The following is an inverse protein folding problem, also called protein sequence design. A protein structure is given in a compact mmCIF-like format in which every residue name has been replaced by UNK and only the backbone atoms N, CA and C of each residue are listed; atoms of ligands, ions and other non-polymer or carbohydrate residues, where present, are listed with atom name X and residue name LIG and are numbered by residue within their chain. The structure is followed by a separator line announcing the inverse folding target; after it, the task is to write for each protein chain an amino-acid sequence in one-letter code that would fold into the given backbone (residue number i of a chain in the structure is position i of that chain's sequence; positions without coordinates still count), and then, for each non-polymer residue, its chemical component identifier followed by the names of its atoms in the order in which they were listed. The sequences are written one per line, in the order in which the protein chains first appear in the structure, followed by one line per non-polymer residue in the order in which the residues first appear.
data_IF_843715476415
#
_entry.id   IF_843715476415
#
_cell.length_a   1.000
_cell.length_b   1.000
_cell.length_c   1.000
_cell.angle_alpha   90.00
_cell.angle_beta   90.00
_cell.angle_gamma   90.00
#
_symmetry.space_group_name_H-M   'P 1'
#
loop_
_entity.id
_entity.type
_entity.pdbx_description
1 polymer ?
#
# COMPACT_ATOMS: atom_id res chain seq x y z
N UNK A 1 8.63 30.20 -3.62
CA UNK A 1 7.99 30.82 -4.92
C UNK A 1 7.22 31.62 -3.88
N UNK A 2 6.83 33.14 -4.28
CA UNK A 2 6.19 33.71 -3.40
C UNK A 2 4.41 33.28 -3.71
N UNK A 3 3.82 33.71 -2.25
CA UNK A 3 2.31 33.51 -2.41
C UNK A 3 1.25 34.27 -3.44
N UNK A 4 2.19 35.26 -3.90
CA UNK A 4 1.57 36.08 -5.00
C UNK A 4 1.68 35.23 -6.23
N UNK A 5 2.75 34.46 -6.72
CA UNK A 5 2.59 33.95 -7.77
C UNK A 5 1.63 32.75 -8.36
N UNK A 6 0.78 32.36 -7.00
CA UNK A 6 -0.37 31.65 -6.72
C UNK A 6 -1.96 32.22 -7.50
N UNK A 7 -1.81 33.79 -7.48
CA UNK A 7 -2.81 34.12 -6.81
C UNK A 7 -4.15 33.99 -8.84
N UNK A 8 -3.47 33.22 -9.50
CA UNK A 8 -4.19 32.52 -10.76
C UNK A 8 -4.00 31.08 -10.92
N UNK A 9 -3.33 30.24 -10.62
CA UNK A 9 -3.08 29.21 -10.90
C UNK A 9 -4.45 28.54 -10.84
N UNK A 10 -4.94 28.92 -9.69
CA UNK A 10 -6.68 27.88 -9.61
C UNK A 10 -7.53 28.21 -10.59
N UNK A 11 -7.08 28.92 -11.45
CA UNK A 11 -7.77 28.56 -12.89
C UNK A 11 -7.85 28.15 -13.83
N UNK A 12 -6.53 27.68 -13.56
CA UNK A 12 -5.96 27.15 -14.64
C UNK A 12 -5.83 25.47 -13.86
N UNK A 13 -6.39 25.24 -13.28
CA UNK A 13 -6.35 23.47 -12.33
C UNK A 13 -7.65 23.44 -12.48
N UNK A 14 -7.97 22.36 -13.06
CA UNK A 14 -9.37 22.12 -12.60
C UNK A 14 -9.86 20.57 -11.89
N UNK A 15 -9.13 19.81 -11.86
CA UNK A 15 -8.71 19.08 -10.26
C UNK A 15 -8.07 18.55 -8.67
N UNK A 16 -7.24 20.32 -9.60
CA UNK A 16 -6.66 20.46 -7.95
C UNK A 16 -6.74 21.92 -7.42
N UNK A 17 -6.69 22.13 -6.29
CA UNK A 17 -6.75 23.38 -5.90
C UNK A 17 -5.62 23.45 -4.71
N UNK A 18 -4.94 24.94 -4.83
CA UNK A 18 -4.12 25.35 -3.81
C UNK A 18 -4.31 25.91 -3.19
N UNK A 19 -3.68 26.47 -1.64
CA UNK A 19 -4.09 27.42 -0.80
C UNK A 19 -3.50 27.43 0.38
N UNK A 20 -3.88 27.87 1.75
CA UNK A 20 -3.31 28.00 2.72
C UNK A 20 -1.47 28.13 3.10
N UNK A 21 -1.22 29.02 2.27
CA UNK A 21 -0.11 29.65 2.18
C UNK A 21 0.62 30.06 3.07
N UNK A 22 1.64 29.86 3.79
CA UNK A 22 2.66 30.27 4.60
C UNK A 22 3.82 30.07 4.25
N UNK A 23 4.90 31.10 4.65
CA UNK A 23 6.66 30.99 4.05
C UNK A 23 6.64 30.80 5.44
N UNK A 24 7.63 28.95 5.39
CA UNK A 24 8.14 28.15 6.16
C UNK A 24 9.91 28.08 5.69
N UNK A 25 11.10 28.72 6.93
CA UNK A 25 12.17 28.11 7.08
C UNK A 25 12.69 26.97 6.93
N UNK A 26 11.92 25.90 7.38
CA UNK A 26 12.16 24.95 7.28
C UNK A 26 11.64 23.66 5.98
N UNK A 27 12.39 23.10 5.34
CA UNK A 27 11.12 22.40 4.48
C UNK A 27 10.55 21.36 4.67
N UNK A 28 9.24 21.08 4.48
CA UNK A 28 9.02 19.66 4.55
C UNK A 28 9.75 18.74 3.91
N UNK A 29 9.55 17.30 4.74
CA UNK A 29 10.81 16.22 4.37
C UNK A 29 9.22 15.45 4.51
N UNK A 30 9.40 14.00 3.66
CA UNK A 30 8.72 12.72 3.95
C UNK A 30 9.05 11.64 5.18
N UNK A 31 7.68 11.65 5.76
CA UNK A 31 8.17 10.58 6.72
C UNK A 31 7.51 11.84 8.18
N UNK A 32 7.84 13.35 7.73
CA UNK A 32 7.63 14.28 9.16
C UNK A 32 5.86 14.30 9.32
N UNK A 33 4.83 13.60 8.54
CA UNK A 33 3.77 13.66 9.03
C UNK A 33 3.11 12.52 10.46
N UNK A 34 2.36 12.86 11.10
CA UNK A 34 2.18 12.42 11.93
C UNK A 34 1.07 11.28 11.51
N UNK A 35 0.16 11.60 10.53
CA UNK A 35 -0.98 10.36 9.95
C UNK A 35 -1.59 11.15 9.32
N UNK A 36 -2.83 10.50 9.19
CA UNK A 36 -3.77 10.94 8.34
C UNK A 36 -5.15 11.16 8.59
N UNK A 37 -6.27 11.93 8.69
CA UNK A 37 -7.92 12.11 8.78
C UNK A 37 -8.33 11.31 7.97
N UNK A 38 -9.23 10.50 7.45
CA UNK A 38 -9.90 9.95 6.64
C UNK A 38 -11.57 9.89 7.15
N UNK A 39 -12.26 10.31 5.40
CA UNK A 39 -13.45 10.34 5.96
C UNK A 39 -14.56 9.39 5.17
N UNK A 40 -14.67 8.31 5.13
CA UNK A 40 -14.98 7.29 4.40
C UNK A 40 -16.73 6.92 4.23
N UNK A 41 -16.86 7.21 3.22
CA UNK A 41 -18.50 6.51 2.71
C UNK A 41 -18.64 5.32 1.95
N UNK A 42 -19.51 4.48 3.06
CA UNK A 42 -20.00 3.23 2.74
C UNK A 42 -20.70 2.93 2.52
N UNK A 43 -21.06 2.89 1.18
CA UNK A 43 -22.00 2.61 0.56
C UNK A 43 -22.92 1.07 0.17
N UNK A 44 -24.15 1.33 0.60
CA UNK A 44 -25.27 0.59 0.72
C UNK A 44 -24.98 -0.96 2.01
N UNK A 45 -24.39 -0.81 3.28
CA UNK A 45 -24.78 -1.51 4.13
C UNK A 45 -25.64 -2.25 4.41
N UNK A 46 -25.15 -3.42 4.83
CA UNK A 46 -26.05 -4.42 5.26
C UNK A 46 -26.70 -4.28 6.02
N UNK A 47 -28.20 -5.18 6.55
CA UNK A 47 -29.25 -4.48 7.88
C UNK A 47 -28.50 -5.39 8.49
N UNK A 48 -27.75 -6.25 8.82
CA UNK A 48 -26.89 -7.31 9.80
C UNK A 48 -25.70 -6.39 10.52
N UNK A 49 -24.95 -5.43 9.25
CA UNK A 49 -24.12 -4.79 9.82
C UNK A 49 -24.86 -3.67 10.33
N UNK A 50 -25.35 -2.45 10.18
CA UNK A 50 -26.15 -1.88 10.42
C UNK A 50 -27.03 -2.22 11.98
N UNK A 51 -27.24 -3.28 12.32
CA UNK A 51 -27.54 -3.87 13.80
C UNK A 51 -26.45 -3.89 14.65
N UNK A 52 -25.53 -3.98 14.24
CA UNK A 52 -24.17 -4.45 15.01
C UNK A 52 -23.08 -2.98 14.95
N UNK A 53 -23.30 -1.87 14.01
CA UNK A 53 -22.40 -1.45 13.89
C UNK A 53 -21.66 -0.57 15.14
N UNK A 54 -22.54 0.03 16.24
CA UNK A 54 -21.62 0.26 17.16
C UNK A 54 -20.72 -0.84 18.31
N UNK A 55 -21.22 -2.11 17.84
CA UNK A 55 -20.31 -3.22 18.82
C UNK A 55 -19.51 -3.12 17.85
N UNK A 56 -18.88 -3.20 16.46
CA UNK A 56 -17.95 -3.50 15.86
C UNK A 56 -17.13 -2.08 15.64
N UNK A 57 -17.79 -0.86 15.94
CA UNK A 57 -17.06 0.24 15.85
C UNK A 57 -16.52 0.29 17.59
N UNK A 58 -16.76 0.04 18.71
CA UNK A 58 -16.15 -0.25 19.62
C UNK A 58 -15.36 -0.73 19.60
N UNK A 59 -15.56 -2.09 19.15
CA UNK A 59 -14.28 -3.21 19.34
C UNK A 59 -13.22 -3.09 18.61
N UNK A 60 -13.91 -1.78 17.09
CA UNK A 60 -11.89 -1.53 16.65
C UNK A 60 -11.72 -0.47 17.45
N UNK A 61 -12.22 0.31 17.80
CA UNK A 61 -11.84 1.34 18.57
C UNK A 61 -10.94 0.94 20.10
N UNK A 62 -11.46 0.05 20.84
CA UNK A 62 -10.82 -0.83 21.80
C UNK A 62 -9.73 -1.26 21.57
N UNK A 63 -9.60 -2.43 20.18
CA UNK A 63 -8.68 -3.39 20.01
C UNK A 63 -7.92 -3.58 18.83
N UNK A 64 -8.07 -1.94 17.94
CA UNK A 64 -7.45 -1.58 17.00
C UNK A 64 -7.31 -2.69 15.13
N UNK A 65 -6.66 -3.01 14.94
CA UNK A 65 -6.78 -3.68 13.45
C UNK A 65 -5.13 -3.90 13.75
N UNK A 66 -5.00 -5.12 12.51
CA UNK A 66 -3.35 -5.79 12.31
C UNK A 66 -3.12 -4.71 10.62
N UNK A 67 -1.80 -4.22 11.26
CA UNK A 67 -1.34 -2.83 10.43
C UNK A 67 -0.80 -3.46 9.26
N UNK A 68 -1.88 -4.47 8.65
CA UNK A 68 -1.02 -4.97 7.28
C UNK A 68 -0.37 -4.34 6.33
N UNK A 69 0.22 -4.74 5.27
CA UNK A 69 0.33 -3.51 4.53
C UNK A 69 -0.85 -4.18 2.68
N UNK A 70 -1.55 -3.59 2.90
CA UNK A 70 -2.59 -3.77 1.71
C UNK A 70 -2.44 -3.85 0.38
N UNK A 71 -3.28 -4.49 -0.30
CA UNK A 71 -3.20 -5.38 -1.76
C UNK A 71 -2.47 -4.12 -2.70
N UNK A 72 -2.90 -2.76 -2.58
CA UNK A 72 -1.85 -1.59 -2.98
C UNK A 72 -0.44 -1.46 -3.09
N UNK A 73 0.04 -1.97 -1.91
CA UNK A 73 1.55 -1.86 -2.08
C UNK A 73 2.05 -3.22 -3.04
N UNK A 74 1.53 -3.96 -3.55
CA UNK A 74 2.16 -4.82 -4.27
C UNK A 74 1.86 -4.63 -5.35
N UNK A 75 0.90 -3.87 -6.54
CA UNK A 75 0.33 -3.12 -7.72
C UNK A 75 -0.89 -4.18 -7.62
N UNK A 76 -1.51 -4.02 -9.05
CA UNK A 76 -2.46 -4.31 -9.59
C UNK A 76 -2.34 -5.14 -10.98
N UNK A 77 -1.20 -5.96 -10.76
CA UNK A 77 -0.38 -6.49 -12.30
C UNK A 77 -0.34 -8.45 -11.64
N UNK A 78 -1.05 -8.64 -12.53
CA UNK A 78 -0.78 -10.27 -12.36
C UNK A 78 0.42 -10.78 -11.67
N UNK A 79 1.34 -10.77 -12.47
CA UNK A 79 2.93 -10.13 -11.61
C UNK A 79 3.57 -9.32 -10.40
N UNK A 80 3.03 -10.20 -9.40
CA UNK A 80 3.34 -9.43 -8.15
C UNK A 80 4.49 -8.54 -8.13
N UNK A 81 4.28 -7.21 -7.49
CA UNK A 81 5.64 -6.26 -7.50
C UNK A 81 6.89 -7.00 -6.59
N UNK A 82 6.28 -7.57 -5.42
CA UNK A 82 7.17 -8.24 -4.31
C UNK A 82 8.14 -9.55 -5.36
N UNK A 83 7.64 -9.97 -6.47
CA UNK A 83 8.56 -11.13 -6.93
C UNK A 83 9.54 -10.49 -7.68
N UNK A 84 9.16 -9.39 -8.62
CA UNK A 84 10.51 -8.51 -8.89
C UNK A 84 11.36 -8.20 -7.57
N UNK A 85 10.75 -7.85 -6.54
CA UNK A 85 11.69 -7.69 -5.39
C UNK A 85 12.39 -9.06 -4.86
N UNK A 86 11.96 -10.19 -5.10
CA UNK A 86 12.35 -11.45 -4.75
C UNK A 86 14.11 -11.47 -5.62
N UNK A 87 13.50 -11.65 -6.95
CA UNK A 87 14.85 -11.45 -7.82
C UNK A 87 15.73 -10.74 -7.11
N UNK A 88 15.92 -9.49 -7.49
CA UNK A 88 16.37 -8.34 -7.23
C UNK A 88 17.28 -8.58 -6.02
N UNK A 89 16.57 -8.85 -4.75
CA UNK A 89 17.60 -9.41 -3.36
C UNK A 89 18.72 -10.86 -4.11
N UNK A 90 17.82 -11.83 -5.03
CA UNK A 90 18.60 -12.77 -5.19
C UNK A 90 19.86 -12.67 -6.41
N UNK A 91 19.79 -11.03 -6.67
CA UNK A 91 20.92 -10.98 -7.54
C UNK A 91 20.70 -11.33 -9.13
N UNK A 92 19.28 -12.05 -8.87
CA UNK A 92 18.59 -12.25 -10.49
C UNK A 92 18.44 -11.36 -11.13
N UNK A 93 19.07 -10.75 -12.03
CA UNK A 93 18.73 -9.29 -12.68
C UNK A 93 18.06 -10.07 -13.72
N UNK A 94 17.95 -11.04 -14.39
CA UNK A 94 17.14 -11.35 -15.42
C UNK A 94 16.23 -11.36 -15.42
N UNK A 95 15.94 -12.77 -14.07
CA UNK A 95 14.17 -12.95 -13.96
C UNK A 95 13.97 -11.43 -13.26
N UNK A 96 14.55 -10.49 -12.92
CA UNK A 96 14.00 -9.36 -12.61
C UNK A 96 13.64 -8.83 -14.09
N UNK A 97 13.94 -8.32 -15.05
CA UNK A 97 13.77 -8.00 -15.70
C UNK A 97 12.77 -8.37 -16.96
N UNK A 98 12.98 -9.50 -16.85
CA UNK A 98 11.53 -10.01 -17.77
C UNK A 98 10.57 -10.24 -16.77
N UNK A 99 10.56 -10.31 -15.62
CA UNK A 99 9.57 -9.93 -14.54
C UNK A 99 8.73 -8.02 -14.77
N UNK A 100 9.67 -7.49 -14.87
CA UNK A 100 8.79 -6.17 -15.20
C UNK A 100 8.41 -5.89 -16.46
N UNK A 101 8.95 -6.74 -17.67
CA UNK A 101 8.61 -6.72 -19.06
C UNK A 101 7.44 -7.66 -19.11
N UNK A 102 6.94 -8.31 -18.18
CA UNK A 102 6.22 -9.00 -18.92
C UNK A 102 4.82 -9.18 -19.35
N UNK A 103 4.37 -9.59 -20.41
CA UNK A 103 3.42 -9.23 -20.52
C UNK A 103 2.55 -9.86 -19.55
N UNK A 104 0.70 -8.70 -19.73
CA UNK A 104 -0.22 -9.26 -18.64
C UNK A 104 -1.42 -8.45 -19.37
N UNK A 105 -2.34 -9.46 -19.34
CA UNK A 105 -3.92 -9.23 -20.03
C UNK A 105 -4.54 -7.95 -18.89
N UNK A 106 -4.38 -8.10 -17.34
CA UNK A 106 -5.09 -7.04 -16.99
C UNK A 106 -4.48 -5.86 -16.59
N UNK A 107 -3.50 -5.84 -17.86
CA UNK A 107 -2.94 -4.00 -18.07
C UNK A 107 -4.11 -3.27 -18.76
N UNK A 108 -4.52 -2.40 -18.12
CA UNK A 108 -5.86 -1.57 -18.29
C UNK A 108 -5.16 -0.72 -19.95
N UNK A 109 -3.55 -0.03 -19.46
CA UNK A 109 -3.46 1.07 -20.97
C UNK A 109 -3.49 -0.09 -21.89
N UNK A 110 -3.77 0.29 -23.10
CA UNK A 110 -3.74 -0.80 -24.01
C UNK A 110 -2.45 -0.42 -24.92
N UNK A 111 -1.85 0.74 -25.34
CA UNK A 111 -0.22 1.06 -25.70
C UNK A 111 0.59 -0.15 -25.02
N UNK A 112 0.49 0.06 -23.05
CA UNK A 112 1.43 -0.80 -22.61
C UNK A 112 1.45 -2.23 -23.07
N UNK A 113 0.11 -2.66 -22.81
CA UNK A 113 -0.16 -4.09 -23.14
C UNK A 113 0.38 -4.69 -24.80
N UNK A 114 0.23 -3.83 -25.99
CA UNK A 114 0.77 -3.63 -27.18
C UNK A 114 2.17 -3.69 -27.56
N UNK A 115 3.10 -2.95 -26.36
CA UNK A 115 4.31 -2.81 -26.17
C UNK A 115 4.78 -4.01 -25.75
N UNK A 116 4.51 -4.55 -24.79
CA UNK A 116 4.71 -5.51 -23.75
C UNK A 116 4.41 -6.88 -24.45
N UNK A 117 3.59 -6.91 -25.25
CA UNK A 117 3.07 -7.99 -26.47
C UNK A 117 4.17 -8.09 -27.49
N UNK A 118 4.76 -7.00 -28.04
CA UNK A 118 5.64 -6.64 -28.80
C UNK A 118 7.25 -7.19 -28.81
N UNK A 119 7.61 -7.08 -27.25
CA UNK A 119 8.82 -7.38 -26.54
C UNK A 119 8.61 -8.85 -26.25
N UNK A 120 7.23 -9.71 -25.94
CA UNK A 120 7.75 -10.58 -25.90
C UNK A 120 7.83 -11.46 -26.85
N UNK A 121 7.44 -11.33 -28.16
CA UNK A 121 7.44 -12.13 -29.64
C UNK A 121 8.74 -12.08 -30.52
N UNK A 122 9.33 -10.25 -30.12
CA UNK A 122 10.20 -10.11 -30.99
C UNK A 122 11.90 -9.57 -30.32
N UNK A 123 11.93 -9.48 -29.22
CA UNK A 123 12.86 -8.92 -28.48
C UNK A 123 13.53 -8.10 -29.36
N UNK A 124 12.78 -6.86 -30.04
CA UNK A 124 13.36 -5.79 -30.89
C UNK A 124 12.97 -4.57 -29.97
N UNK A 125 13.88 -4.43 -29.05
CA UNK A 125 13.97 -2.51 -28.91
C UNK A 125 14.03 -1.54 -29.67
N UNK A 126 15.01 -1.68 -30.81
CA UNK A 126 14.54 -0.61 -31.41
C UNK A 126 12.90 -0.45 -32.35
N UNK A 127 13.01 -1.27 -33.06
CA UNK A 127 11.06 -1.42 -33.19
C UNK A 127 10.52 -0.85 -32.40
N UNK A 128 10.31 -1.87 -31.42
CA UNK A 128 8.99 -1.22 -30.06
C UNK A 128 8.87 0.13 -29.42
N UNK A 129 11.11 0.66 -29.58
CA UNK A 129 11.06 1.94 -29.39
C UNK A 129 10.64 2.92 -30.00
N UNK A 130 11.10 2.58 -31.32
CA UNK A 130 10.39 3.64 -32.95
C UNK A 130 8.99 3.74 -32.97
N UNK A 131 8.12 2.94 -31.74
CA UNK A 131 6.53 2.91 -32.37
C UNK A 131 6.12 4.49 -31.36
N UNK A 132 4.25 4.45 -31.51
CA UNK A 132 4.02 5.30 -30.74
C UNK A 132 3.94 5.20 -29.63
N UNK A 133 5.15 5.80 -28.58
CA UNK A 133 4.64 5.61 -27.27
C UNK A 133 4.31 7.18 -26.61
N UNK A 134 3.49 6.72 -25.61
CA UNK A 134 2.34 8.49 -25.01
C UNK A 134 3.77 9.03 -24.62
N UNK A 135 3.69 10.62 -24.50
CA UNK A 135 4.51 11.36 -23.42
C UNK A 135 4.01 11.35 -22.26
N UNK A 136 4.58 9.79 -21.55
CA UNK A 136 4.49 9.74 -20.17
C UNK A 136 5.76 8.90 -19.69
N UNK A 137 6.32 8.89 -18.42
CA UNK A 137 6.68 7.82 -17.85
C UNK A 137 5.99 6.73 -18.02
N UNK A 138 6.91 5.48 -18.31
CA UNK A 138 6.70 4.24 -18.02
C UNK A 138 8.19 3.60 -17.62
N UNK A 139 8.02 2.66 -16.17
CA UNK A 139 9.32 1.67 -15.49
C UNK A 139 9.46 0.82 -16.96
N UNK A 140 8.40 0.52 -17.68
CA UNK A 140 8.98 -0.66 -18.47
C UNK A 140 10.16 -0.29 -19.99
N UNK A 141 9.37 1.39 -20.69
CA UNK A 141 9.81 2.13 -21.53
C UNK A 141 11.12 2.44 -21.38
N UNK A 142 11.72 3.07 -19.54
CA UNK A 142 12.55 3.27 -19.49
C UNK A 142 13.74 2.44 -19.37
N UNK A 143 13.36 1.33 -19.12
CA UNK A 143 14.11 -0.34 -18.97
C UNK A 143 14.43 -0.71 -20.43
N UNK A 144 13.58 -0.64 -21.26
CA UNK A 144 13.84 -0.68 -22.69
C UNK A 144 15.09 0.14 -23.05
N UNK A 145 14.56 1.31 -22.86
CA UNK A 145 16.14 2.23 -23.18
C UNK A 145 16.78 1.71 -22.83
N UNK A 146 17.11 1.19 -21.03
CA UNK A 146 18.81 0.86 -20.48
C UNK A 146 19.43 -0.09 -21.26
N UNK A 147 18.13 -1.18 -21.52
CA UNK A 147 18.69 -2.52 -22.32
C UNK A 147 18.79 -1.78 -24.10
N UNK A 148 18.39 -0.83 -24.29
CA UNK A 148 19.32 -0.37 -25.53
C UNK A 148 20.59 0.06 -25.52
N UNK A 149 20.58 0.86 -24.59
CA UNK A 149 22.32 1.76 -24.41
C UNK A 149 23.25 0.79 -23.47
N UNK A 150 22.95 -0.75 -22.89
CA UNK A 150 23.82 -1.23 -21.89
C UNK A 150 24.29 -2.64 -22.61
N UNK A 151 22.77 -2.78 -23.69
CA UNK A 151 22.93 -4.37 -24.06
C UNK A 151 22.62 -5.37 -22.90
N UNK A 152 22.65 -6.54 -23.04
CA UNK A 152 21.96 -8.05 -22.11
C UNK A 152 23.80 -8.24 -21.31
N UNK A 153 24.78 -7.77 -21.97
CA UNK A 153 25.86 -8.05 -21.35
C UNK A 153 25.63 -7.01 -19.47
N UNK A 154 25.15 -5.85 -19.11
CA UNK A 154 25.16 -4.98 -18.32
C UNK A 154 23.58 -4.88 -17.94
N UNK A 155 22.74 -5.75 -17.14
CA UNK A 155 21.82 -5.85 -16.62
C UNK A 155 21.78 -4.69 -15.64
N UNK A 156 22.66 -4.40 -14.92
CA UNK A 156 22.21 -3.46 -13.52
C UNK A 156 22.63 -2.04 -14.26
N UNK A 157 23.23 -2.00 -15.33
CA UNK A 157 23.51 -0.66 -16.33
C UNK A 157 21.88 -0.30 -16.84
N UNK A 158 21.02 -1.77 -17.24
CA UNK A 158 20.11 -1.67 -17.60
C UNK A 158 18.92 -0.97 -17.03
N UNK A 159 19.11 -1.78 -15.58
CA UNK A 159 18.17 -1.62 -14.25
C UNK A 159 18.01 0.10 -13.70
N UNK A 160 19.17 0.21 -13.96
CA UNK A 160 19.65 1.67 -13.40
C UNK A 160 19.00 2.56 -14.57
N UNK A 161 18.43 2.47 -15.72
CA UNK A 161 17.86 3.47 -16.25
C UNK A 161 16.60 3.80 -15.58
N UNK A 162 16.13 2.89 -14.64
CA UNK A 162 14.39 3.22 -13.52
C UNK A 162 15.36 4.02 -12.43
N UNK A 163 14.45 4.98 -12.17
CA UNK A 163 14.51 5.65 -10.89
C UNK A 163 14.91 4.98 -9.55
N UNK A 164 15.94 5.34 -8.75
CA UNK A 164 16.60 4.61 -7.81
C UNK A 164 15.24 4.56 -6.45
N UNK A 165 14.30 5.23 -6.61
CA UNK A 165 13.23 5.29 -5.95
C UNK A 165 12.28 4.21 -5.95
N UNK A 166 11.83 4.32 -7.36
CA UNK A 166 11.02 3.59 -8.09
C UNK A 166 11.42 1.80 -8.17
N UNK A 167 12.69 1.84 -8.06
CA UNK A 167 13.32 0.29 -7.78
C UNK A 167 13.36 -0.26 -6.57
N UNK A 168 13.37 0.69 -5.59
CA UNK A 168 13.57 0.25 -4.37
C UNK A 168 11.67 -0.28 -3.41
N UNK A 169 10.63 0.36 -4.53
CA UNK A 169 9.36 -0.17 -4.72
C UNK A 169 8.95 -1.96 -4.66
N UNK A 170 9.85 -2.00 -5.42
CA UNK A 170 10.22 -3.69 -5.50
C UNK A 170 10.72 -4.56 -4.43
N UNK A 171 11.77 -3.91 -3.80
CA UNK A 171 12.61 -4.48 -2.53
C UNK A 171 11.27 -4.60 -1.25
N UNK A 172 10.49 -2.92 -1.01
CA UNK A 172 9.92 -2.83 -0.15
C UNK A 172 8.34 -3.95 -0.07
N UNK A 173 8.44 -4.14 -1.43
CA UNK A 173 7.08 -4.71 -1.61
C UNK A 173 7.15 -6.45 -1.34
N UNK A 174 8.54 -6.59 -1.60
CA UNK A 174 8.95 -8.22 -0.94
C UNK A 174 9.08 -7.65 0.60
N UNK A 175 9.51 -7.19 1.00
CA UNK A 175 9.50 -6.78 2.75
C UNK A 175 8.71 -6.85 3.44
N UNK A 176 7.82 -5.81 2.74
CA UNK A 176 5.63 -5.89 3.28
C UNK A 176 5.61 -7.74 2.79
N UNK A 177 5.87 -8.21 2.42
CA UNK A 177 4.96 -9.63 2.14
C UNK A 177 5.23 -10.60 2.91
N UNK A 178 6.73 -10.52 3.36
CA UNK A 178 7.73 -10.97 4.49
C UNK A 178 7.09 -10.75 5.75
N UNK A 179 7.17 -9.54 6.00
CA UNK A 179 6.39 -8.89 7.24
C UNK A 179 4.60 -9.35 7.41
N UNK A 180 4.13 -9.47 6.48
CA UNK A 180 2.56 -9.65 6.51
C UNK A 180 2.38 -11.07 7.02
N UNK A 181 3.26 -11.94 6.28
CA UNK A 181 3.72 -13.61 6.66
C UNK A 181 4.09 -13.80 8.13
N UNK A 182 5.02 -13.07 8.83
CA UNK A 182 5.18 -12.90 10.13
C UNK A 182 4.16 -12.68 10.93
N UNK A 183 3.44 -11.42 10.74
CA UNK A 183 2.38 -10.97 11.48
C UNK A 183 1.32 -12.54 11.29
N UNK A 184 0.83 -12.54 10.14
CA UNK A 184 -0.45 -13.68 10.10
C UNK A 184 0.30 -15.16 11.21
N UNK A 185 1.34 -15.51 10.48
CA UNK A 185 1.72 -16.46 11.67
C UNK A 185 1.77 -16.52 13.57
N UNK A 186 2.74 -15.10 13.62
CA UNK A 186 2.55 -14.70 14.71
C UNK A 186 0.76 -14.93 15.73
N UNK A 187 0.17 -13.93 14.47
CA UNK A 187 -1.67 -13.67 15.77
C UNK A 187 -1.92 -15.01 15.67
N UNK A 188 -2.03 -16.35 14.41
CA UNK A 188 -2.36 -17.26 14.41
C UNK A 188 -1.56 -18.37 15.34
N UNK A 189 -0.45 -18.24 16.38
CA UNK A 189 0.26 -19.02 17.20
C UNK A 189 -0.03 -18.78 18.38
N UNK A 190 0.09 -16.70 18.70
CA UNK A 190 0.07 -15.94 19.99
C UNK A 190 -0.79 -15.24 20.12
N UNK A 191 -1.84 -14.93 19.23
CA UNK A 191 -2.75 -13.73 18.99
C UNK A 191 -1.96 -12.44 19.65
N UNK A 192 -2.50 -11.42 20.08
CA UNK A 192 -2.42 -10.30 20.53
C UNK A 192 -1.54 -10.17 22.08
N UNK A 193 -0.93 -11.58 22.20
CA UNK A 193 -0.22 -11.56 23.65
C UNK A 193 1.33 -10.98 23.56
N UNK A 194 1.57 -9.98 24.34
CA UNK A 194 2.91 -9.86 24.44
C UNK A 194 3.88 -10.65 24.71
N UNK A 195 5.11 -11.05 23.93
CA UNK A 195 5.78 -12.22 24.38
C UNK A 195 7.08 -11.49 25.00
N UNK A 196 7.95 -12.62 25.93
CA UNK A 196 9.42 -11.91 25.88
C UNK A 196 10.34 -11.98 24.46
N UNK A 197 10.82 -11.24 24.44
CA UNK A 197 11.70 -11.04 23.35
C UNK A 197 10.99 -10.60 22.19
N UNK A 198 9.43 -10.21 21.99
CA UNK A 198 9.06 -8.89 21.48
C UNK A 198 10.15 -7.83 21.37
N UNK A 199 9.87 -7.23 19.82
CA UNK A 199 10.52 -5.52 20.02
C UNK A 199 9.62 -4.33 20.28
N UNK A 200 9.99 -3.58 20.66
CA UNK A 200 9.18 -2.34 21.29
C UNK A 200 9.51 -0.81 20.89
N UNK A 201 8.54 0.02 20.67
CA UNK A 201 8.72 1.71 20.75
C UNK A 201 8.36 1.92 21.76
N UNK A 202 8.70 3.10 22.62
CA UNK A 202 8.41 3.88 23.73
C UNK A 202 6.86 5.15 23.17
N UNK A 203 7.70 5.54 22.31
CA UNK A 203 6.98 6.25 21.31
C UNK A 203 7.06 6.55 20.25
N UNK A 204 5.94 5.87 19.18
CA UNK A 204 6.26 5.63 18.02
C UNK A 204 6.12 6.71 16.98
N UNK A 205 6.18 7.93 17.41
CA UNK A 205 6.17 9.26 16.93
C UNK A 205 7.48 9.80 16.43
N UNK A 206 8.40 9.69 18.12
CA UNK A 206 9.59 10.11 18.25
C UNK A 206 10.74 9.55 17.99
N UNK A 207 10.58 8.51 18.93
CA UNK A 207 11.74 7.27 19.56
C UNK A 207 12.20 6.50 18.03
N UNK A 208 13.56 6.36 17.48
CA UNK A 208 14.07 5.16 16.80
C UNK A 208 14.55 4.51 17.33
N UNK A 209 14.76 4.30 18.60
CA UNK A 209 15.16 3.18 19.54
C UNK A 209 14.18 2.24 19.73
N UNK A 210 14.44 0.77 19.51
CA UNK A 210 13.98 -0.31 19.84
C UNK A 210 14.57 -1.11 20.79
N UNK A 211 13.37 -1.76 21.78
CA UNK A 211 14.02 -2.24 22.98
C UNK A 211 13.51 -3.41 23.03
N UNK A 212 13.68 -4.38 23.86
CA UNK A 212 13.48 -6.03 23.99
C UNK A 212 12.15 -6.21 25.20
N UNK A 213 11.58 -6.82 25.03
CA UNK A 213 10.34 -7.05 26.41
C UNK A 213 11.14 -8.19 26.79
N UNK A 214 11.08 -8.26 28.15
CA UNK A 214 11.43 -8.68 29.33
C UNK A 214 10.53 -8.67 30.04
N UNK A 215 10.72 -9.89 31.47
CA UNK A 215 9.82 -10.18 32.16
C UNK A 215 9.55 -9.14 33.31
N UNK A 216 10.34 -8.11 33.60
CA UNK A 216 10.44 -6.65 34.29
C UNK A 216 9.62 -6.09 33.75
N UNK A 217 9.78 -5.59 32.37
CA UNK A 217 8.92 -4.58 31.85
C UNK A 217 8.02 -4.66 30.80
N UNK A 218 7.28 -6.23 30.71
CA UNK A 218 6.39 -6.70 29.86
C UNK A 218 5.02 -6.23 30.22
N UNK A 219 4.62 -6.15 31.53
CA UNK A 219 3.50 -5.86 32.07
C UNK A 219 3.26 -3.56 32.06
N UNK A 220 4.39 -3.35 31.27
CA UNK A 220 3.99 -1.89 31.22
C UNK A 220 3.92 -1.35 30.14
N UNK A 221 3.87 -2.27 29.03
CA UNK A 221 4.15 -2.13 27.52
C UNK A 221 3.11 -2.58 27.20
N UNK A 222 2.21 -1.69 26.02
CA UNK A 222 0.24 -1.99 25.06
C UNK A 222 0.95 -2.56 23.85
N UNK A 223 0.06 -3.49 23.53
CA UNK A 223 0.51 -4.02 21.81
C UNK A 223 0.63 -3.33 21.14
N UNK A 224 -0.05 -1.89 21.10
CA UNK A 224 0.23 -1.11 19.94
C UNK A 224 2.07 -0.38 19.86
N UNK A 225 2.27 -0.55 21.23
CA UNK A 225 3.60 -0.13 21.02
C UNK A 225 4.92 -1.76 20.68
N UNK A 226 4.21 -2.44 20.43
CA UNK A 226 5.02 -3.90 19.42
C UNK A 226 5.59 -3.50 18.01
N UNK A 227 6.43 -3.72 17.96
CA UNK A 227 6.57 -3.34 16.33
C UNK A 227 7.43 -4.81 16.17
N UNK A 228 7.43 -5.65 14.83
CA UNK A 228 8.16 -6.22 13.98
C UNK A 228 8.65 -6.15 13.06
N UNK A 229 10.37 -6.22 12.77
CA UNK A 229 11.21 -5.88 11.74
C UNK A 229 10.67 -6.37 10.04
N UNK A 230 10.79 -4.87 9.61
CA UNK A 230 11.14 -5.28 7.55
C UNK A 230 12.68 -5.98 7.66
N UNK A 231 12.38 -6.57 7.35
CA UNK A 231 13.70 -7.78 6.66
C UNK A 231 15.13 -6.71 6.59
N UNK A 232 16.18 -6.77 7.15
CA UNK A 232 17.42 -5.61 6.53
C UNK A 232 18.38 -6.16 7.32
N UNK A 233 19.89 -5.33 7.42
CA UNK A 233 21.02 -5.36 7.66
C UNK A 233 21.06 -4.94 8.92
N UNK A 234 20.66 -3.95 8.98
CA UNK A 234 20.70 -2.94 10.33
C UNK A 234 19.44 -2.72 11.15
N UNK A 235 18.94 -3.86 11.49
CA UNK A 235 18.24 -3.99 12.32
C UNK A 235 18.11 -5.40 13.23
N UNK A 236 17.41 -4.88 14.66
CA UNK A 236 17.26 -6.08 15.56
C UNK A 236 15.94 -7.26 15.15
N UNK A 237 16.19 -7.99 15.16
CA UNK A 237 15.18 -9.49 15.24
C UNK A 237 14.24 -9.61 16.35
N UNK A 238 13.42 -9.89 17.14
CA UNK A 238 12.92 -10.86 18.49
C UNK A 238 14.06 -11.71 18.85
N UNK A 239 13.62 -11.65 20.10
CA UNK A 239 14.71 -12.61 20.73
C UNK A 239 13.94 -14.32 21.74
N UNK A 240 12.59 -14.29 20.32
CA UNK A 240 11.76 -15.54 20.20
C UNK A 240 11.97 -16.26 18.97
N UNK A 241 11.10 -17.21 18.86
CA UNK A 241 10.75 -17.95 17.81
C UNK A 241 10.62 -17.26 16.91
N UNK A 242 10.13 -16.03 16.75
CA UNK A 242 9.60 -15.14 15.44
C UNK A 242 10.95 -14.99 14.45
N UNK A 243 12.25 -15.12 15.22
CA UNK A 243 13.11 -14.59 14.15
C UNK A 243 13.66 -15.54 13.75
N UNK A 244 13.33 -17.20 14.08
CA UNK A 244 13.77 -18.38 13.15
C UNK A 244 12.96 -18.76 12.10
N UNK A 245 11.48 -18.16 12.53
CA UNK A 245 10.28 -17.83 11.24
C UNK A 245 10.55 -16.54 9.68
N UNK A 246 11.43 -16.02 10.73
CA UNK A 246 12.10 -15.00 9.46
C UNK A 246 13.21 -15.46 9.09
N UNK A 247 14.08 -15.74 9.23
CA UNK A 247 15.44 -16.99 8.55
C UNK A 247 14.31 -18.16 7.41
N UNK A 248 13.50 -18.57 8.32
CA UNK A 248 12.62 -19.82 6.97
C UNK A 248 12.19 -18.96 5.83
N UNK A 249 11.47 -18.34 6.08
CA UNK A 249 10.77 -17.32 4.76
C UNK A 249 11.37 -16.82 3.93
N UNK A 250 13.02 -16.26 4.60
CA UNK A 250 13.70 -15.91 3.85
C UNK A 250 14.71 -17.08 3.29
N UNK A 251 15.06 -18.24 3.52
CA UNK A 251 15.82 -19.64 2.96
C UNK A 251 15.08 -19.87 2.21
N UNK A 252 13.75 -20.23 2.09
CA UNK A 252 12.44 -20.62 0.90
C UNK A 252 12.90 -19.63 -0.19
N UNK A 253 12.78 -18.20 -0.09
CA UNK A 253 13.54 -17.82 -1.46
C UNK A 253 14.94 -17.83 -1.84
N UNK A 254 15.97 -18.64 -1.02
CA UNK A 254 17.12 -18.41 -1.21
C UNK A 254 17.73 -17.41 -0.56
N UNK A 255 17.76 -16.24 0.39
CA UNK A 255 18.15 -14.96 0.44
C UNK A 255 18.22 -15.48 2.09
N UNK A 256 19.68 -15.39 2.52
CA UNK A 256 20.43 -15.20 3.44
C UNK A 256 19.62 -13.93 4.49
N UNK A 257 19.15 -13.91 5.35
CA UNK A 257 18.81 -12.93 6.54
C UNK A 257 20.17 -12.11 7.34
N UNK A 258 21.07 -12.71 7.68
CA UNK A 258 22.46 -12.58 7.94
C UNK A 258 23.53 -11.71 6.71
N UNK A 259 23.14 -11.56 5.30
CA UNK A 259 24.10 -11.29 4.48
C UNK A 259 23.04 -10.27 3.59
N UNK A 260 22.20 -9.46 3.85
CA UNK A 260 21.29 -8.38 3.55
C UNK A 260 22.46 -7.38 3.18
N UNK A 261 23.73 -7.21 3.13
CA UNK A 261 24.09 -6.20 2.73
C UNK A 261 25.19 -6.49 1.49
N UNK A 262 24.19 -6.07 0.23
CA UNK A 262 24.76 -6.86 -1.06
C UNK A 262 25.86 -5.53 -1.50
N UNK A 263 26.62 -6.56 -2.37
CA UNK A 263 27.46 -5.69 -3.65
C UNK A 263 27.08 -4.23 -3.85
N UNK A 264 26.15 -4.74 -4.70
CA UNK A 264 25.20 -3.36 -5.13
C UNK A 264 24.51 -2.47 -4.02
N UNK A 265 24.92 -1.50 -3.42
CA UNK A 265 24.22 -1.02 -2.41
C UNK A 265 22.97 -0.37 -2.75
N UNK A 266 22.86 0.13 -4.23
CA UNK A 266 21.42 0.22 -4.06
C UNK A 266 20.18 -0.86 -3.99
N UNK A 267 20.46 -2.31 -3.82
CA UNK A 267 19.41 -3.17 -3.49
C UNK A 267 19.84 -3.52 -1.93
N UNK A 268 20.88 -2.91 -1.68
CA UNK A 268 21.00 -3.53 0.52
C UNK A 268 19.94 -2.15 1.10
N UNK A 269 18.79 -3.35 1.47
CA UNK A 269 17.66 -2.62 2.76
C UNK A 269 18.17 -2.37 3.73
N UNK A 270 18.41 -1.26 4.35
CA UNK A 270 18.91 -1.70 5.96
C UNK A 270 17.86 -2.32 6.68
N UNK A 271 16.81 -2.02 6.21
CA UNK A 271 15.22 -2.56 7.80
C UNK A 271 14.49 -1.35 8.06
N UNK A 272 13.70 -1.69 8.56
CA UNK A 272 13.11 -0.89 9.78
C UNK A 272 11.75 -1.40 10.42
N UNK A 273 11.21 -0.64 11.27
CA UNK A 273 10.53 -1.13 12.21
C UNK A 273 8.45 -0.97 11.86
N UNK A 274 7.81 -1.85 12.38
CA UNK A 274 6.33 -1.72 11.88
C UNK A 274 5.36 -2.26 12.92
N UNK A 275 4.64 -1.14 13.82
CA UNK A 275 3.62 -1.17 14.74
C UNK A 275 3.21 -2.84 14.34
N UNK A 276 2.99 -3.46 15.01
CA UNK A 276 1.85 -5.17 14.68
C UNK A 276 0.16 -4.47 14.59
N UNK A 277 0.28 -4.01 15.84
CA UNK A 277 -1.36 -3.43 16.66
C UNK A 277 -2.01 -1.85 15.74
N UNK A 278 -2.34 -1.22 15.29
CA UNK A 278 -2.88 -0.02 14.96
C UNK A 278 -4.54 0.09 15.34
N UNK A 279 -4.67 1.24 16.58
CA UNK A 279 -5.63 2.27 17.29
C UNK A 279 -6.14 3.29 16.45
N UNK A 280 -7.18 3.18 15.65
CA UNK A 280 -8.01 4.24 15.57
C UNK A 280 -8.14 5.18 16.21
N UNK A 281 -7.81 6.18 16.02
CA UNK A 281 -7.51 7.80 16.22
C UNK A 281 -9.00 8.38 16.35
N UNK A 282 -9.87 9.44 17.12
CA UNK A 282 -10.85 10.21 17.01
C UNK A 282 -11.66 9.74 15.86
N UNK A 283 -12.14 8.77 16.05
CA UNK A 283 -13.53 7.88 15.47
C UNK A 283 -14.73 8.55 16.05
N UNK A 284 -15.33 8.54 14.36
CA UNK A 284 -16.78 9.17 14.27
C UNK A 284 -17.30 8.76 13.58
N UNK A 285 -18.53 8.48 13.79
CA UNK A 285 -19.61 8.12 12.59
C UNK A 285 -20.90 8.30 12.33
N UNK A 286 -21.88 8.03 11.50
CA UNK A 286 -23.12 8.80 11.44
C UNK A 286 -23.64 7.85 10.13
N UNK A 287 -24.98 7.54 10.05
CA UNK A 287 -25.58 6.88 9.43
C UNK A 287 -26.40 7.79 8.56
N UNK A 288 -26.41 7.58 6.90
CA UNK A 288 -27.20 8.66 5.86
C UNK A 288 -28.12 7.74 5.08
N UNK A 289 -29.10 8.45 4.70
CA UNK A 289 -29.96 7.42 3.94
C UNK A 289 -29.59 8.29 2.50
N UNK A 290 -29.61 7.54 1.41
CA UNK A 290 -29.85 8.37 0.08
C UNK A 290 -30.54 7.27 -0.86
N UNK A 291 -31.05 7.58 -2.60
CA UNK A 291 -31.88 6.99 -3.49
C UNK A 291 -31.34 6.75 -4.18
N UNK A 292 -30.14 7.38 -5.00
CA UNK A 292 -29.48 6.86 -6.10
C UNK A 292 -27.90 6.01 -5.39
N UNK A 293 -27.54 5.11 -6.10
CA UNK A 293 -25.87 4.70 -5.84
C UNK A 293 -24.64 5.50 -6.48
N UNK A 294 -24.99 6.57 -6.83
CA UNK A 294 -23.92 7.43 -7.19
C UNK A 294 -24.12 8.54 -6.14
N UNK A 295 -24.72 8.55 -5.34
CA UNK A 295 -25.60 9.44 -4.49
C UNK A 295 -23.91 9.99 -3.77
N UNK A 296 -23.45 11.09 -3.45
CA UNK A 296 -22.47 11.21 -2.62
C UNK A 296 -22.58 12.23 -1.57
N UNK A 297 -23.19 12.00 -0.18
CA UNK A 297 -23.15 12.74 0.79
C UNK A 297 -22.21 13.73 1.41
N UNK A 298 -20.88 13.12 1.38
CA UNK A 298 -19.73 13.87 1.51
C UNK A 298 -19.39 14.97 0.97
N UNK A 299 -18.95 15.95 1.71
CA UNK A 299 -18.71 17.61 1.16
C UNK A 299 -16.98 17.36 1.29
N UNK A 300 -16.27 17.90 0.18
CA UNK A 300 -14.87 18.28 0.05
C UNK A 300 -14.52 19.39 0.81
N UNK A 301 -13.83 19.58 1.08
CA UNK A 301 -13.03 20.23 1.33
C UNK A 301 -13.26 22.30 0.26
N UNK A 302 -13.35 21.90 -0.56
CA UNK A 302 -13.31 22.68 -2.12
C UNK A 302 -15.10 22.87 -1.63
N UNK A 303 -15.96 21.89 -1.47
CA UNK A 303 -17.18 22.22 -1.13
C UNK A 303 -17.34 23.46 -0.39
N UNK A 304 -17.29 23.00 0.64
CA UNK A 304 -16.93 23.72 2.08
C UNK A 304 -16.78 25.21 2.14
N UNK A 305 -15.44 25.41 0.87
CA UNK A 305 -15.01 26.76 0.89
C UNK A 305 -15.80 27.49 -0.18
N UNK A 306 -17.07 27.03 -1.01
CA UNK A 306 -17.51 27.95 -1.84
C UNK A 306 -18.59 28.08 -1.22
N UNK A 307 -19.22 27.41 0.22
CA UNK A 307 -20.42 27.15 0.56
C UNK A 307 -21.45 26.24 -0.29
N UNK A 308 -20.71 25.62 -0.85
CA UNK A 308 -21.95 24.49 -1.90
C UNK A 308 -22.15 23.13 -0.55
N UNK A 309 -23.54 23.17 -0.77
CA UNK A 309 -24.35 22.62 -0.22
C UNK A 309 -24.92 20.89 -0.43
N UNK A 310 -24.04 20.28 -0.38
CA UNK A 310 -24.11 18.82 -0.78
C UNK A 310 -25.02 17.75 0.11
N UNK A 311 -26.38 18.93 0.54
CA UNK A 311 -27.29 17.99 1.34
C UNK A 311 -28.34 16.83 0.04
N UNK A 312 -28.22 16.13 -0.15
CA UNK A 312 -28.63 15.03 -0.59
C UNK A 312 -29.81 14.58 0.44
N UNK A 313 -30.99 15.05 0.42
CA UNK A 313 -32.22 14.40 1.15
C UNK A 313 -33.02 13.64 0.61
N UNK A 314 -32.49 12.44 1.31
CA UNK A 314 -33.35 11.49 0.40
C UNK A 314 -34.56 11.35 1.08
N UNK A 315 -35.29 10.99 0.13
CA UNK A 315 -37.32 11.54 -0.12
C UNK A 315 -37.60 9.65 0.41
N UNK A 316 -36.66 8.80 -0.44
CA UNK A 316 -37.60 7.30 -0.10
C UNK A 316 -36.89 6.20 1.08
N UNK A 317 -35.66 6.89 1.45
CA UNK A 317 -34.79 5.88 1.98
C UNK A 317 -34.14 4.99 1.57
N UNK A 318 -33.62 4.69 0.27
CA UNK A 318 -34.05 3.76 -0.81
C UNK A 318 -32.79 2.81 -0.20
N UNK A 319 -31.62 3.11 -0.32
CA UNK A 319 -30.32 2.95 0.31
C UNK A 319 -29.84 3.45 2.01
N UNK A 320 -28.80 2.98 2.30
CA UNK A 320 -28.59 3.15 3.85
C UNK A 320 -27.01 2.91 3.86
N UNK A 321 -26.31 4.06 4.20
CA UNK A 321 -24.87 4.05 4.19
C UNK A 321 -24.06 4.66 5.41
N UNK A 322 -23.06 4.31 5.83
CA UNK A 322 -22.19 4.95 6.64
C UNK A 322 -21.03 5.69 6.21
N UNK A 323 -20.91 6.99 7.06
CA UNK A 323 -19.72 7.78 6.79
C UNK A 323 -18.83 7.73 8.19
N UNK A 324 -18.06 7.07 7.99
CA UNK A 324 -17.42 6.83 8.98
C UNK A 324 -15.87 7.84 8.70
N UNK A 325 -15.42 8.91 9.76
CA UNK A 325 -14.47 9.67 9.96
C UNK A 325 -13.43 9.19 11.82
N UNK A 326 -11.81 8.82 10.63
CA UNK A 326 -10.80 7.86 11.55
C UNK A 326 -9.73 8.80 11.62
N UNK A 327 -9.02 8.79 12.22
CA UNK A 327 -7.42 9.33 12.00
C UNK A 327 -6.29 7.89 12.19
N UNK A 328 -5.55 7.62 11.02
CA UNK A 328 -4.29 6.80 11.44
C UNK A 328 -3.45 7.51 11.37
N UNK A 329 -2.36 6.59 12.04
CA UNK A 329 -0.76 7.27 12.04
C UNK A 329 -0.29 7.03 10.29
N UNK A 330 0.99 7.68 10.46
CA UNK A 330 2.01 7.79 9.23
C UNK A 330 2.07 5.54 8.96
N UNK A 331 1.95 5.52 7.56
CA UNK A 331 2.47 4.53 7.85
C UNK A 331 0.99 3.14 7.57
N UNK A 332 0.17 3.53 7.94
CA UNK A 332 -1.11 2.74 7.83
C UNK A 332 -2.14 2.50 6.79
N UNK A 333 -2.60 1.46 6.62
CA UNK A 333 -3.62 1.74 5.42
C UNK A 333 -5.47 1.67 5.89
N UNK A 334 -6.06 2.50 5.59
CA UNK A 334 -7.18 2.80 5.55
C UNK A 334 -8.18 1.53 5.17
N UNK A 335 -7.74 0.64 4.16
CA UNK A 335 -8.47 -0.47 3.74
C UNK A 335 -8.27 -1.44 4.34
N UNK A 336 -6.90 -1.47 5.43
CA UNK A 336 -7.23 -2.64 5.88
C UNK A 336 -8.10 -2.06 7.97
N UNK A 337 -8.12 -1.13 8.26
CA UNK A 337 -8.64 -0.64 8.99
C UNK A 337 -10.36 -1.13 9.13
N UNK A 338 -10.59 -0.48 7.44
CA UNK A 338 -12.03 -1.16 7.18
C UNK A 338 -12.14 -2.84 7.14
N UNK A 339 -11.36 -3.53 6.54
CA UNK A 339 -10.93 -4.29 6.35
C UNK A 339 -11.22 -5.70 7.85
N UNK A 340 -11.05 -4.42 9.12
CA UNK A 340 -10.90 -5.56 10.53
C UNK A 340 -12.96 -4.70 10.97
N UNK A 341 -13.07 -3.96 10.27
CA UNK A 341 -14.47 -3.13 10.72
C UNK A 341 -15.78 -4.24 10.15
N UNK A 342 -15.78 -4.29 8.76
CA UNK A 342 -16.29 -4.61 7.68
C UNK A 342 -16.50 -6.54 7.51
N UNK A 343 -15.24 -7.40 8.48
CA UNK A 343 -15.22 -8.32 8.09
C UNK A 343 -15.29 -8.46 6.93
N UNK A 344 -14.66 -8.21 5.82
CA UNK A 344 -14.46 -8.18 3.99
C UNK A 344 -13.39 -8.44 3.59
N UNK A 345 -12.89 -9.04 2.65
CA UNK A 345 -11.55 -8.99 2.05
C UNK A 345 -11.49 -7.26 0.75
N UNK A 346 -9.80 -7.35 1.37
CA UNK A 346 -9.72 -6.18 0.15
C UNK A 346 -9.70 -6.07 -0.66
N UNK A 347 -10.02 -7.25 -1.60
CA UNK A 347 -10.32 -7.32 -3.22
C UNK A 347 -11.99 -7.10 -3.44
N UNK A 348 -12.65 -7.00 -2.41
CA UNK A 348 -13.98 -6.65 -2.53
C UNK A 348 -14.42 -5.07 -2.16
N UNK A 349 -13.21 -4.89 -1.63
CA UNK A 349 -13.01 -3.36 -1.46
C UNK A 349 -12.67 -2.66 -2.32
N UNK A 350 -11.98 -2.90 -3.27
CA UNK A 350 -11.18 -2.13 -4.22
C UNK A 350 -11.79 -2.47 -5.12
N UNK A 351 -12.76 -3.41 -5.97
CA UNK A 351 -13.40 -2.92 -7.19
C UNK A 351 -14.14 -2.49 -7.36
N UNK A 352 -15.22 -2.16 -5.99
CA UNK A 352 -16.30 -1.12 -6.28
C UNK A 352 -15.67 0.49 -6.32
N UNK A 353 -14.28 0.45 -5.95
CA UNK A 353 -13.58 2.00 -6.85
C UNK A 353 -13.16 2.05 -8.07
N UNK A 354 -12.74 0.71 -8.88
CA UNK A 354 -12.68 0.94 -10.24
C UNK A 354 -14.05 0.65 -10.78
N UNK A 355 -15.04 0.40 -10.67
CA UNK A 355 -16.51 0.25 -11.18
C UNK A 355 -16.66 1.48 -11.74
N UNK A 356 -16.76 2.41 -11.05
CA UNK A 356 -17.12 4.09 -11.15
C UNK A 356 -16.64 5.23 -12.36
N UNK A 357 -15.54 4.28 -12.94
CA UNK A 357 -14.49 4.81 -13.85
C UNK A 357 -14.69 4.18 -15.16
N UNK A 358 -15.50 2.80 -14.93
CA UNK A 358 -15.51 1.72 -16.27
C UNK A 358 -16.90 1.27 -16.18
N UNK A 359 -17.95 2.51 -16.96
CA UNK A 359 -18.82 2.36 -17.45
C UNK A 359 -19.12 0.97 -19.19
N UNK A 360 -18.26 0.41 -18.76
CA UNK A 360 -18.36 -0.93 -20.33
C UNK A 360 -17.14 -1.57 -20.40
N UNK A 361 -17.33 -2.75 -19.81
CA UNK A 361 -16.27 -4.17 -20.10
C UNK A 361 -17.38 -5.09 -19.65
N UNK A 362 -17.14 -6.24 -20.18
CA UNK A 362 -17.87 -7.63 -19.86
C UNK A 362 -17.89 -8.68 -18.79
N UNK A 363 -18.48 -8.95 -18.02
CA UNK A 363 -18.56 -9.33 -16.53
C UNK A 363 -18.07 -10.50 -16.56
N UNK A 364 -17.38 -11.65 -17.47
CA UNK A 364 -16.72 -12.43 -17.31
C UNK A 364 -15.46 -12.43 -17.15
N UNK A 365 -14.64 -11.23 -17.74
CA UNK A 365 -13.33 -10.78 -17.67
C UNK A 365 -13.03 -10.26 -16.37
N UNK A 366 -14.16 -9.69 -15.14
CA UNK A 366 -14.18 -9.13 -14.26
C UNK A 366 -14.12 -10.10 -13.05
N UNK A 367 -14.58 -11.59 -13.40
CA UNK A 367 -14.94 -12.62 -12.38
C UNK A 367 -13.23 -13.34 -12.03
N UNK A 368 -12.81 -13.37 -13.46
CA UNK A 368 -11.25 -14.05 -13.59
C UNK A 368 -10.48 -12.92 -12.79
N UNK A 369 -10.18 -11.55 -12.62
CA UNK A 369 -9.73 -11.00 -11.97
C UNK A 369 -9.53 -10.88 -10.30
N UNK A 370 -11.07 -10.60 -10.02
CA UNK A 370 -11.35 -11.40 -8.40
C UNK A 370 -11.23 -12.25 -8.38
N UNK A 371 -10.97 -13.40 -8.67
CA UNK A 371 -10.51 -14.98 -8.35
C UNK A 371 -8.92 -14.88 -8.25
N UNK A 372 -8.02 -14.16 -8.93
CA UNK A 372 -7.06 -13.87 -9.11
C UNK A 372 -6.66 -12.84 -8.39
N UNK A 373 -6.94 -12.12 -7.26
CA UNK A 373 -6.67 -11.06 -6.76
C UNK A 373 -7.36 -11.70 -5.34
N UNK A 374 -7.81 -12.31 -5.07
CA UNK A 374 -8.47 -13.89 -3.83
C UNK A 374 -7.11 -14.28 -3.44
N UNK A 375 -6.60 -15.10 -4.87
CA UNK A 375 -5.76 -16.08 -4.28
C UNK A 375 -4.64 -15.50 -3.87
N UNK A 376 -3.99 -13.81 -4.63
CA UNK A 376 -3.08 -13.15 -4.07
C UNK A 376 -3.13 -12.68 -2.57
N UNK A 377 -4.36 -12.13 -2.15
CA UNK A 377 -4.63 -12.26 -0.85
C UNK A 377 -4.66 -12.59 -0.01
N UNK A 378 -4.83 -14.19 -0.15
CA UNK A 378 -4.90 -15.52 0.89
C UNK A 378 -3.13 -15.45 1.01
N UNK A 379 -2.23 -15.48 -0.13
CA UNK A 379 -1.31 -15.53 -0.36
C UNK A 379 -0.17 -14.65 0.65
N UNK A 380 -1.10 -13.30 1.00
CA UNK A 380 -0.33 -12.31 1.66
C UNK A 380 -0.69 -11.71 2.49
N UNK A 381 -2.05 -11.80 2.75
CA UNK A 381 -2.84 -11.37 4.10
C UNK A 381 -3.52 -12.86 4.66
#
# INVERSE_FOLDING_TARGET
VLPNKFKNINQRLSSVKVGNFQLCEIPLRLGQLQGNRFEIFIRNISIEFNENIQIYVNNWIEKGFINYFGLQRFGSRTLATQTVGKYLLQHDWSQAINAILAYDETITQEWLRNLLNQWNKTHDIKTILDGTIPYRRSIEVDLLRGLQKHGQTNLIGALSSIPRNTRLLYLHAYQSMIWNKIVSKRLITYGTEILIGDLYINDINNDTNVFYVTENNRNNIKIEQIVLPLPGYDIKYPLNDIHSWYKDLLNEDGINIDQMKYQVKDYSLPGNYRQFIVRPGQVDYRIVYYDNMNDDPLQSDYDRLINHDNNLKSELNKYKGLILAFSLPKSSYATMALREILHRNESKLQTHHQQDEQSSLTNETTINQEEEIEEIEDVIL
#
